data_IF_011098787338
#
_entry.id   IF_011098787338
#
_cell.length_a   1.000
_cell.length_b   1.000
_cell.length_c   1.000
_cell.angle_alpha   90.00
_cell.angle_beta   90.00
_cell.angle_gamma   90.00
#
_symmetry.space_group_name_H-M   'P 1'
#
loop_
_entity.id
_entity.type
_entity.pdbx_description
1 polymer ?
#
# COMPACT_ATOMS: atom_id res chain seq x y z
N UNK A 1 -56.09 -0.25 50.07
CA UNK A 1 -54.78 -0.98 49.85
C UNK A 1 -54.14 -1.66 48.19
N UNK A 2 -54.85 -1.11 47.58
CA UNK A 2 -54.63 -0.85 46.17
C UNK A 2 -53.48 -0.46 45.37
N UNK A 3 -53.30 0.62 46.23
CA UNK A 3 -52.00 1.60 45.52
C UNK A 3 -50.55 1.49 46.18
N UNK A 4 -50.20 0.21 46.65
CA UNK A 4 -49.01 0.36 47.54
C UNK A 4 -48.70 -0.57 46.74
N UNK A 5 -49.10 -1.85 46.16
CA UNK A 5 -48.56 -2.83 45.54
C UNK A 5 -48.36 -2.17 43.91
N UNK A 6 -48.46 -1.27 43.54
CA UNK A 6 -48.07 -0.65 42.02
C UNK A 6 -47.17 0.02 41.55
N UNK A 7 -46.50 0.53 43.14
CA UNK A 7 -45.11 0.91 43.60
C UNK A 7 -44.15 0.03 43.82
N UNK A 8 -44.57 -1.01 44.30
CA UNK A 8 -42.87 -1.99 44.74
C UNK A 8 -42.65 -2.67 43.77
N UNK A 9 -43.47 -3.00 42.11
CA UNK A 9 -43.52 -4.02 41.14
C UNK A 9 -42.76 -2.85 40.19
N UNK A 10 -42.45 -1.59 40.49
CA UNK A 10 -41.75 -0.46 39.49
C UNK A 10 -40.10 -0.39 39.61
N UNK A 11 -40.15 -0.68 40.71
CA UNK A 11 -38.87 -0.38 41.93
C UNK A 11 -37.89 -1.58 41.93
N UNK A 12 -38.52 -2.91 41.44
CA UNK A 12 -37.88 -3.84 41.07
C UNK A 12 -37.30 -4.58 39.66
N UNK A 13 -38.25 -3.66 39.03
CA UNK A 13 -37.95 -3.76 37.40
C UNK A 13 -36.28 -3.05 36.81
N UNK A 14 -36.41 -1.85 37.27
CA UNK A 14 -35.58 -0.83 37.08
C UNK A 14 -33.84 -1.22 37.97
N UNK A 15 -34.18 -2.33 38.54
CA UNK A 15 -32.60 -2.94 39.16
C UNK A 15 -32.22 -3.99 38.06
N UNK A 16 -32.91 -4.56 37.09
CA UNK A 16 -32.12 -5.76 36.19
C UNK A 16 -31.40 -5.27 35.29
N UNK A 17 -31.23 -3.86 34.76
CA UNK A 17 -30.66 -3.71 33.47
C UNK A 17 -29.43 -2.40 33.87
N UNK A 18 -28.76 -3.10 34.76
CA UNK A 18 -27.37 -2.18 35.62
C UNK A 18 -26.11 -3.08 35.30
N UNK A 19 -26.01 -4.37 34.73
CA UNK A 19 -25.39 -5.46 34.75
C UNK A 19 -24.95 -5.94 32.95
N UNK A 20 -25.17 -5.24 32.13
CA UNK A 20 -24.61 -5.10 31.02
C UNK A 20 -23.73 -3.68 30.36
N UNK A 21 -22.79 -2.93 30.73
CA UNK A 21 -21.86 -2.61 30.25
C UNK A 21 -20.20 -3.69 30.58
N UNK A 22 -20.42 -4.19 29.85
CA UNK A 22 -18.99 -4.80 28.92
C UNK A 22 -18.05 -4.01 28.38
N UNK A 23 -17.78 -3.12 29.18
CA UNK A 23 -16.50 -2.71 28.59
C UNK A 23 -15.69 -3.51 27.31
N UNK A 24 -16.48 -3.72 26.25
CA UNK A 24 -15.47 -4.70 25.26
C UNK A 24 -14.41 -3.53 24.62
N UNK A 25 -13.24 -3.35 25.66
CA UNK A 25 -12.39 -2.16 25.05
C UNK A 25 -12.35 -2.80 23.73
N UNK A 26 -12.48 -2.64 22.41
CA UNK A 26 -12.34 -2.79 21.60
C UNK A 26 -10.54 -1.86 21.49
N UNK A 27 -9.68 -2.41 21.69
CA UNK A 27 -8.38 -2.14 21.44
C UNK A 27 -8.57 -1.49 19.74
N UNK A 28 -8.77 -0.19 19.87
CA UNK A 28 -8.58 0.15 18.31
C UNK A 28 -7.39 0.37 18.01
N UNK A 29 -6.48 -0.72 17.57
CA UNK A 29 -5.45 -0.97 16.78
C UNK A 29 -5.67 0.15 15.85
N UNK A 30 -5.04 1.58 16.15
CA UNK A 30 -4.74 2.93 15.57
C UNK A 30 -4.31 2.69 14.41
N UNK A 31 -4.89 2.40 13.37
CA UNK A 31 -4.29 2.24 11.86
C UNK A 31 -4.13 3.76 11.72
N UNK A 32 -2.51 3.64 12.19
CA UNK A 32 -1.48 4.42 11.33
C UNK A 32 -1.83 4.62 10.44
N UNK A 33 -2.20 5.90 10.58
CA UNK A 33 -2.57 6.85 9.03
C UNK A 33 -1.17 7.19 8.49
N UNK A 34 -0.98 5.84 7.04
CA UNK A 34 -0.06 5.94 6.55
C UNK A 34 -0.18 7.24 5.72
N UNK A 35 1.05 8.60 5.93
CA UNK A 35 0.85 9.64 5.45
C UNK A 35 1.42 8.83 4.42
N UNK A 36 0.28 8.97 2.96
CA UNK A 36 0.76 8.60 2.09
C UNK A 36 2.33 8.91 1.39
N UNK A 37 2.76 8.16 0.83
CA UNK A 37 4.55 9.01 0.34
C UNK A 37 4.11 9.60 -0.55
N UNK A 38 5.33 10.48 -0.64
CA UNK A 38 5.08 11.23 -1.85
C UNK A 38 6.02 10.70 -3.11
N UNK A 39 6.60 9.72 -2.71
CA UNK A 39 7.27 8.98 -3.63
C UNK A 39 6.14 7.46 -3.84
N UNK A 40 6.44 6.97 -5.12
CA UNK A 40 5.68 5.92 -5.00
C UNK A 40 6.33 4.84 -6.63
N UNK A 41 6.46 3.42 -6.35
CA UNK A 41 7.25 2.59 -7.63
C UNK A 41 6.30 2.31 -8.65
N UNK A 42 6.43 2.45 -9.46
CA UNK A 42 5.42 2.17 -11.06
C UNK A 42 6.07 0.95 -11.86
N UNK A 43 5.49 -0.15 -12.07
CA UNK A 43 6.35 -1.29 -13.05
C UNK A 43 4.82 -0.97 -13.94
N UNK A 44 5.27 -0.92 -15.13
CA UNK A 44 4.48 -0.89 -16.45
C UNK A 44 4.77 -2.48 -16.81
N UNK A 45 4.09 -3.15 -17.64
CA UNK A 45 4.12 -3.91 -18.14
C UNK A 45 2.80 -4.05 -19.65
N UNK A 46 3.60 -5.49 -20.74
CA UNK A 46 2.85 -5.79 -21.59
C UNK A 46 2.03 -6.54 -20.91
N UNK A 47 0.46 -6.56 -21.90
CA UNK A 47 -0.59 -7.76 -21.25
C UNK A 47 -0.35 -9.30 -21.43
N UNK A 48 0.98 -9.21 -22.61
CA UNK A 48 1.68 -10.84 -21.88
C UNK A 48 2.76 -10.61 -21.52
N UNK A 49 3.01 -10.62 -20.18
CA UNK A 49 4.02 -10.79 -19.01
C UNK A 49 5.02 -11.71 -19.13
N UNK A 50 5.98 -11.29 -19.52
CA UNK A 50 7.32 -12.71 -19.67
C UNK A 50 7.53 -12.94 -17.97
N UNK A 51 7.93 -14.07 -17.68
CA UNK A 51 8.70 -14.42 -16.68
C UNK A 51 9.84 -13.35 -15.90
N UNK A 52 10.38 -12.77 -16.64
CA UNK A 52 11.45 -11.96 -16.40
C UNK A 52 10.46 -10.61 -15.62
N UNK A 53 9.69 -10.11 -16.58
CA UNK A 53 8.99 -9.27 -15.99
C UNK A 53 7.68 -9.52 -14.35
N UNK A 54 7.50 -10.16 -14.40
CA UNK A 54 6.80 -11.25 -13.25
C UNK A 54 8.30 -11.01 -12.20
N UNK A 55 9.21 -11.91 -12.22
CA UNK A 55 10.45 -11.34 -11.26
C UNK A 55 10.86 -10.37 -10.80
N UNK A 56 10.63 -9.32 -11.66
CA UNK A 56 11.22 -8.05 -11.22
C UNK A 56 9.77 -7.53 -10.47
N UNK A 57 8.79 -7.72 -10.58
CA UNK A 57 7.45 -7.35 -10.11
C UNK A 57 7.56 -7.72 -8.26
N UNK A 58 7.50 -9.55 -8.21
CA UNK A 58 8.37 -10.51 -7.01
C UNK A 58 9.23 -9.57 -6.46
N UNK A 59 10.72 -8.72 -7.06
CA UNK A 59 11.95 -8.44 -6.16
C UNK A 59 11.50 -7.10 -5.72
N UNK A 60 10.53 -6.30 -6.69
CA UNK A 60 10.53 -4.59 -6.22
C UNK A 60 9.39 -5.07 -4.83
N UNK A 61 8.52 -5.78 -4.75
CA UNK A 61 7.51 -5.96 -3.68
C UNK A 61 8.48 -6.76 -2.53
N UNK A 62 8.91 -7.43 -2.57
CA UNK A 62 10.16 -8.17 -1.78
C UNK A 62 11.23 -6.33 -1.41
N UNK A 63 11.68 -5.78 -1.50
CA UNK A 63 12.57 -4.44 -1.85
C UNK A 63 11.42 -4.10 -1.12
N UNK A 64 10.45 -3.61 -0.80
CA UNK A 64 9.75 -2.40 -0.68
C UNK A 64 8.97 -2.95 0.42
N UNK A 65 9.50 -4.03 1.23
CA UNK A 65 9.09 -4.43 2.34
C UNK A 65 9.34 -3.90 3.75
N UNK A 66 10.78 -3.36 3.47
CA UNK A 66 11.55 -2.16 4.20
C UNK A 66 11.01 -0.85 4.21
N UNK A 67 9.69 -0.35 3.54
CA UNK A 67 9.74 0.88 2.82
C UNK A 67 8.20 0.67 2.95
N UNK A 68 7.27 0.63 4.11
CA UNK A 68 6.02 0.22 4.10
C UNK A 68 5.43 1.26 3.81
N UNK A 69 5.64 2.20 3.45
CA UNK A 69 4.67 3.99 3.35
C UNK A 69 5.08 4.03 1.48
N UNK A 70 6.24 3.40 0.73
CA UNK A 70 5.88 3.41 -0.34
C UNK A 70 4.91 2.34 -1.45
N UNK A 71 3.97 3.64 -1.81
CA UNK A 71 3.02 2.40 -2.68
C UNK A 71 3.63 2.02 -4.03
N UNK A 72 3.47 0.44 -4.14
CA UNK A 72 3.14 -0.07 -5.77
C UNK A 72 2.74 -0.14 -6.61
N UNK A 73 2.77 0.68 -7.77
CA UNK A 73 1.37 0.12 -8.79
C UNK A 73 1.78 -0.30 -9.89
N UNK A 74 1.19 -1.43 -10.32
CA UNK A 74 1.41 -1.88 -11.56
C UNK A 74 0.28 -1.43 -12.79
N UNK A 75 1.08 -1.56 -13.63
CA UNK A 75 0.48 -0.59 -14.57
C UNK A 75 0.67 -1.51 -16.34
N UNK A 76 -0.73 -1.51 -16.73
CA UNK A 76 -0.84 -2.19 -17.71
C UNK A 76 -0.62 -0.99 -19.00
N UNK A 77 0.39 -1.18 -19.34
CA UNK A 77 1.01 -0.14 -20.85
C UNK A 77 0.12 -0.10 -22.12
N UNK A 78 -0.60 -1.64 -22.44
CA UNK A 78 -0.89 -2.05 -23.36
C UNK A 78 -2.56 -1.47 -23.48
N UNK A 79 -2.98 -1.12 -22.42
CA UNK A 79 -4.25 -0.68 -21.91
C UNK A 79 -4.53 0.95 -22.49
N UNK A 80 -5.57 1.26 -23.18
CA UNK A 80 -5.90 2.53 -24.24
C UNK A 80 -6.08 3.61 -22.58
N UNK A 81 -6.65 3.13 -21.66
CA UNK A 81 -6.70 3.96 -19.85
C UNK A 81 -5.62 4.59 -20.03
N UNK A 82 -4.65 3.72 -19.49
CA UNK A 82 -3.18 4.06 -19.00
C UNK A 82 -1.93 5.06 -20.21
N UNK A 83 -2.87 5.14 -21.44
CA UNK A 83 -1.78 6.05 -22.97
C UNK A 83 -1.10 7.63 -22.04
N UNK A 84 -2.16 7.72 -21.10
CA UNK A 84 -1.15 9.09 -21.04
C UNK A 84 -0.17 9.11 -19.77
N UNK A 85 -0.51 8.08 -19.24
CA UNK A 85 0.42 7.77 -18.08
C UNK A 85 1.82 7.16 -18.91
N UNK A 86 1.66 6.21 -19.53
CA UNK A 86 2.31 5.79 -20.54
C UNK A 86 3.33 6.97 -20.87
N UNK A 87 2.51 7.65 -21.83
CA UNK A 87 3.59 9.15 -22.45
C UNK A 87 3.73 10.03 -21.65
N UNK A 88 3.86 10.29 -20.31
CA UNK A 88 4.72 10.60 -19.23
C UNK A 88 5.82 9.89 -19.07
N UNK A 89 5.82 8.60 -19.06
CA UNK A 89 7.28 8.23 -18.17
C UNK A 89 7.93 7.31 -19.35
N UNK A 90 7.09 7.69 -20.73
CA UNK A 90 7.77 6.91 -21.67
C UNK A 90 8.43 5.52 -21.69
N UNK A 91 6.76 5.11 -21.39
CA UNK A 91 6.86 3.25 -21.00
C UNK A 91 5.99 2.65 -22.29
N UNK A 92 6.76 2.11 -23.00
CA UNK A 92 5.92 1.85 -24.34
C UNK A 92 6.23 0.32 -23.99
N UNK A 93 6.53 -0.02 -22.66
CA UNK A 93 6.76 -1.99 -22.63
C UNK A 93 6.93 -2.03 -20.99
N UNK A 94 7.63 -3.51 -20.84
CA UNK A 94 7.82 -3.78 -19.25
C UNK A 94 8.95 -2.23 -18.74
N UNK A 95 8.47 -1.98 -17.98
CA UNK A 95 9.95 -0.56 -17.39
C UNK A 95 9.65 -0.75 -15.75
N UNK A 96 10.47 -0.17 -14.98
CA UNK A 96 10.38 -0.20 -13.53
C UNK A 96 10.47 1.65 -13.31
N UNK A 97 9.68 2.65 -12.44
CA UNK A 97 10.15 3.31 -12.61
C UNK A 97 9.90 3.99 -10.32
N UNK A 98 11.27 4.80 -10.08
CA UNK A 98 10.49 6.19 -9.25
C UNK A 98 9.61 7.19 -9.35
N UNK A 99 8.62 7.47 -8.73
CA UNK A 99 8.36 8.86 -9.19
C UNK A 99 7.63 9.37 -7.83
N UNK A 100 8.21 10.56 -7.72
CA UNK A 100 7.98 11.73 -6.37
C UNK A 100 6.48 12.36 -7.29
N UNK A 101 5.48 12.15 -6.52
CA UNK A 101 4.03 13.06 -6.56
C UNK A 101 3.98 14.23 -6.72
N UNK A 102 4.94 15.04 -5.68
CA UNK A 102 5.00 16.41 -5.54
C UNK A 102 5.86 17.23 -6.22
N UNK A 103 6.92 16.28 -6.44
CA UNK A 103 8.30 17.11 -7.71
C UNK A 103 7.86 17.05 -8.77
N UNK A 104 6.79 15.95 -9.29
CA UNK A 104 7.06 15.34 -10.75
C UNK A 104 8.46 15.01 -10.95
N UNK A 105 9.50 14.38 -10.15
CA UNK A 105 10.68 13.96 -10.49
C UNK A 105 10.45 12.06 -10.99
N UNK A 106 11.28 12.07 -11.56
CA UNK A 106 10.78 10.48 -12.06
C UNK A 106 12.63 9.84 -12.65
N UNK A 107 12.66 8.76 -11.91
CA UNK A 107 13.87 8.21 -12.46
C UNK A 107 13.83 6.72 -12.80
N UNK A 108 14.09 6.30 -13.97
CA UNK A 108 14.11 4.94 -14.71
C UNK A 108 14.87 4.31 -13.87
N UNK A 109 14.48 2.93 -13.82
CA UNK A 109 15.36 1.76 -12.88
C UNK A 109 14.91 0.37 -13.50
N UNK A 110 14.68 0.36 -15.06
CA UNK A 110 14.40 -0.52 -15.80
C UNK A 110 15.53 -1.12 -16.03
N UNK A 111 16.62 -0.40 -16.44
CA UNK A 111 17.92 -1.26 -17.05
C UNK A 111 18.70 -2.17 -15.42
N UNK A 112 18.42 -1.50 -14.45
CA UNK A 112 19.01 -2.07 -13.30
C UNK A 112 17.92 -3.43 -13.19
N UNK A 113 17.13 -3.30 -12.96
CA UNK A 113 16.10 -4.62 -12.89
C UNK A 113 15.87 -5.41 -13.91
N UNK A 114 15.76 -5.29 -14.86
CA UNK A 114 16.69 -6.91 -15.62
C UNK A 114 17.54 -6.87 -15.71
N UNK A 115 18.64 -6.32 -15.40
CA UNK A 115 19.94 -6.87 -15.41
C UNK A 115 20.38 -7.50 -14.08
N UNK A 116 19.65 -7.51 -12.68
CA UNK A 116 19.85 -8.11 -11.64
C UNK A 116 18.70 -8.88 -11.46
N UNK A 117 17.41 -9.10 -12.61
CA UNK A 117 16.73 -10.05 -12.03
C UNK A 117 16.47 -11.46 -11.92
N UNK A 118 17.81 -11.75 -12.07
CA UNK A 118 18.21 -13.17 -12.10
C UNK A 118 19.02 -13.71 -10.42
N UNK A 119 19.04 -12.28 -10.29
CA UNK A 119 19.95 -12.28 -8.36
C UNK A 119 19.18 -11.68 -7.71
N UNK A 120 18.52 -11.83 -6.74
CA UNK A 120 17.53 -11.40 -5.82
C UNK A 120 18.51 -10.72 -4.86
N UNK A 121 19.64 -10.88 -4.21
CA UNK A 121 20.32 -10.13 -3.21
C UNK A 121 20.93 -9.07 -3.93
N UNK A 122 21.28 -8.54 -5.05
CA UNK A 122 22.03 -7.97 -5.65
C UNK A 122 20.51 -7.12 -6.63
N UNK A 123 19.72 -7.46 -6.68
CA UNK A 123 18.60 -6.53 -7.00
C UNK A 123 18.00 -5.89 -5.98
N UNK A 124 17.81 -6.14 -4.80
CA UNK A 124 17.39 -5.78 -3.63
C UNK A 124 18.28 -4.85 -2.95
N UNK A 125 19.49 -4.90 -3.07
CA UNK A 125 20.71 -3.89 -3.06
C UNK A 125 20.54 -2.71 -3.80
N UNK A 126 20.89 -3.30 -5.04
CA UNK A 126 20.39 -1.57 -5.71
C UNK A 126 19.65 -0.97 -5.81
N UNK A 127 18.03 -1.70 -6.04
CA UNK A 127 16.95 -1.17 -5.52
C UNK A 127 16.96 -0.32 -4.81
N UNK A 128 17.41 -0.86 -3.11
CA UNK A 128 17.44 0.05 -2.17
C UNK A 128 18.25 1.13 -2.28
N UNK A 129 19.48 1.18 -2.83
CA UNK A 129 20.10 1.98 -3.13
C UNK A 129 19.63 3.10 -4.08
N UNK A 130 19.67 2.75 -4.97
CA UNK A 130 18.27 3.89 -5.98
C UNK A 130 17.33 4.34 -5.36
N UNK A 131 16.80 3.84 -3.90
CA UNK A 131 15.06 4.37 -3.88
C UNK A 131 15.68 5.08 -2.74
N UNK A 132 16.32 4.82 -1.67
CA UNK A 132 17.32 5.69 -0.51
C UNK A 132 18.03 7.32 -1.12
N UNK A 133 18.59 6.88 -1.92
CA UNK A 133 19.56 7.89 -3.11
C UNK A 133 18.29 8.92 -3.83
N UNK A 134 16.83 8.34 -4.52
CA UNK A 134 15.93 9.36 -4.38
C UNK A 134 14.99 9.77 -3.57
N UNK A 135 14.69 9.09 -2.17
CA UNK A 135 14.54 10.34 -1.21
C UNK A 135 14.87 11.18 -0.50
N UNK A 136 16.22 11.23 -0.82
CA UNK A 136 17.08 12.17 -0.36
C UNK A 136 16.99 13.78 -1.27
N UNK A 137 16.66 13.14 -2.50
CA UNK A 137 16.75 14.34 -3.88
C UNK A 137 15.55 15.44 -3.96
#
# INVERSE_FOLDING_TARGET
MKKIILTSIFATVMLLFVCCNGNAQTKTTAVKSNAISAIQVIQFHSEHRCMTCNKIEELARVSLKKYPSIPFSLVNADDKKNEKLCAQFEAYGSSLYLYNTKTKKIKNLTDMAFMNAGDQDKFIKEFNRNLDAFLKS
#
